data_IF_026135329592
#
_entry.id   IF_026135329592
#
_cell.length_a   1.000
_cell.length_b   1.000
_cell.length_c   1.000
_cell.angle_alpha   90.00
_cell.angle_beta   90.00
_cell.angle_gamma   90.00
#
_symmetry.space_group_name_H-M   'P 1'
#
loop_
_entity.id
_entity.type
_entity.pdbx_description
1 polymer ?
#
# COMPACT_ATOMS: atom_id res chain seq x y z
N UNK A 1 -15.64 12.35 12.16
CA UNK A 1 -14.44 13.26 11.70
C UNK A 1 -14.46 13.19 10.32
N UNK A 2 -14.12 14.43 9.95
CA UNK A 2 -14.08 14.52 8.48
C UNK A 2 -12.96 14.30 8.07
N UNK A 3 -12.80 13.12 7.08
CA UNK A 3 -11.50 12.62 6.73
C UNK A 3 -10.61 13.44 5.25
N UNK A 4 -11.43 14.42 4.56
CA UNK A 4 -11.14 15.35 4.26
C UNK A 4 -10.31 16.56 4.39
N UNK A 5 -10.09 16.63 5.96
CA UNK A 5 -8.84 17.96 6.61
C UNK A 5 -8.26 16.92 7.09
N UNK A 6 -6.83 17.40 7.01
CA UNK A 6 -5.29 17.03 7.63
C UNK A 6 -5.08 18.62 7.65
N UNK A 7 -4.15 18.91 9.31
CA UNK A 7 -3.58 19.83 9.52
C UNK A 7 -4.10 21.30 9.32
N UNK A 8 -5.44 21.14 9.26
CA UNK A 8 -6.34 22.74 9.90
C UNK A 8 -7.06 23.27 7.92
N UNK A 9 -6.61 22.56 7.25
CA UNK A 9 -7.65 22.81 5.60
C UNK A 9 -7.60 21.53 5.09
N UNK A 10 -8.45 21.69 3.74
CA UNK A 10 -8.82 21.02 3.12
C UNK A 10 -7.99 20.13 2.45
N UNK A 11 -7.97 18.99 2.27
CA UNK A 11 -7.08 18.01 1.53
C UNK A 11 -7.56 17.40 0.63
N UNK A 12 -7.51 17.43 -0.99
CA UNK A 12 -7.58 16.34 -1.80
C UNK A 12 -7.39 15.21 -2.08
N UNK A 13 -8.28 14.04 -1.53
CA UNK A 13 -7.95 12.95 -1.68
C UNK A 13 -8.04 12.31 -2.85
N UNK A 14 -7.09 11.77 -3.13
CA UNK A 14 -7.22 10.60 -4.72
C UNK A 14 -6.68 9.26 -4.27
N UNK A 15 -7.06 8.33 -4.58
CA UNK A 15 -6.26 6.96 -4.09
C UNK A 15 -6.62 6.18 -5.47
N UNK A 16 -5.26 5.18 -5.96
CA UNK A 16 -5.13 4.58 -6.63
C UNK A 16 -5.24 3.23 -5.79
N UNK A 17 -5.63 2.25 -6.62
CA UNK A 17 -4.99 1.15 -6.88
C UNK A 17 -4.70 0.34 -7.06
N UNK A 18 -3.46 0.21 -6.62
CA UNK A 18 -1.92 -1.03 -7.39
C UNK A 18 -2.40 -2.14 -7.33
N UNK A 19 -1.66 -3.11 -8.40
CA UNK A 19 -1.68 -4.44 -8.30
C UNK A 19 -0.54 -4.30 -7.11
N UNK A 20 -1.09 -5.62 -6.39
CA UNK A 20 0.38 -5.60 -4.77
C UNK A 20 1.36 -6.54 -5.62
N UNK A 21 1.26 -7.48 -6.61
CA UNK A 21 2.73 -7.75 -7.30
C UNK A 21 3.23 -7.18 -8.02
N UNK A 22 2.77 -6.30 -8.84
CA UNK A 22 3.18 -5.16 -9.58
C UNK A 22 4.31 -3.95 -8.90
N UNK A 23 3.58 -3.72 -7.14
CA UNK A 23 4.76 -3.21 -6.16
C UNK A 23 6.09 -3.78 -5.89
N UNK A 24 5.50 -5.24 -5.76
CA UNK A 24 6.34 -5.83 -5.37
C UNK A 24 8.34 -5.67 -6.12
N UNK A 25 7.90 -5.57 -7.57
CA UNK A 25 8.49 -5.67 -8.99
C UNK A 25 9.32 -4.00 -8.39
N UNK A 26 8.55 -2.64 -8.32
CA UNK A 26 8.68 -1.69 -8.15
C UNK A 26 9.59 -1.61 -7.05
N UNK A 27 9.59 -2.22 -6.05
CA UNK A 27 10.58 -1.81 -4.92
C UNK A 27 11.26 -2.60 -5.02
N UNK A 28 11.60 -3.94 -5.83
CA UNK A 28 13.10 -5.03 -5.87
C UNK A 28 13.98 -3.68 -7.00
N UNK A 29 13.08 -3.36 -7.86
CA UNK A 29 13.62 -2.45 -9.03
C UNK A 29 14.42 -0.96 -8.40
N UNK A 30 13.94 -0.33 -7.26
CA UNK A 30 13.92 0.59 -6.39
C UNK A 30 15.13 0.11 -4.90
N UNK A 31 16.11 -0.89 -5.56
CA UNK A 31 17.33 -1.48 -4.34
C UNK A 31 16.62 -1.67 -3.12
N UNK A 32 15.55 -2.33 -3.37
CA UNK A 32 15.21 -3.11 -2.05
C UNK A 32 14.55 -4.50 -2.19
N UNK A 33 15.13 -5.99 -0.93
CA UNK A 33 14.97 -6.69 -1.44
C UNK A 33 13.20 -6.90 -0.54
N UNK A 34 12.53 -7.71 -1.38
CA UNK A 34 10.97 -8.15 -1.15
C UNK A 34 11.37 -9.39 0.10
N UNK A 35 10.96 -9.13 1.31
CA UNK A 35 11.27 -10.18 2.06
C UNK A 35 10.11 -11.04 2.79
N UNK A 36 9.10 -10.69 2.45
CA UNK A 36 7.54 -10.82 2.98
C UNK A 36 6.39 -9.94 1.48
N UNK A 37 5.52 -10.82 1.09
CA UNK A 37 4.52 -10.67 0.52
C UNK A 37 3.35 -11.72 0.97
N UNK A 38 2.43 -11.10 1.73
CA UNK A 38 1.05 -11.59 2.01
C UNK A 38 -0.04 -11.15 0.96
N UNK A 39 -1.02 -11.48 0.46
CA UNK A 39 -2.39 -11.41 -0.59
C UNK A 39 -3.39 -12.63 0.47
N UNK A 40 -4.43 -11.54 0.87
CA UNK A 40 -5.26 -12.19 1.69
C UNK A 40 -6.63 -11.50 0.93
N UNK A 41 -7.62 -12.72 1.07
CA UNK A 41 -9.32 -11.93 1.13
C UNK A 41 -9.44 -10.84 1.84
N UNK A 42 -10.53 -10.29 1.52
CA UNK A 42 -11.09 -8.69 2.48
C UNK A 42 -11.38 -9.26 3.99
N UNK A 43 -11.30 -8.69 4.81
CA UNK A 43 -11.82 -9.12 6.23
C UNK A 43 -12.86 -8.11 6.70
N UNK A 44 -13.82 -8.38 8.13
CA UNK A 44 -14.70 -7.82 8.34
C UNK A 44 -15.32 -6.60 6.94
N UNK A 45 -15.16 -4.89 7.26
CA UNK A 45 -15.62 -3.70 6.49
C UNK A 45 -14.27 -3.50 4.94
N UNK A 46 -13.83 -4.75 4.72
CA UNK A 46 -12.92 -4.16 3.72
C UNK A 46 -13.94 -5.06 2.31
N UNK A 47 -14.06 -4.07 1.64
CA UNK A 47 -14.67 -4.36 0.18
C UNK A 47 -13.43 -5.61 -1.07
N UNK A 48 -12.04 -5.21 -0.80
CA UNK A 48 -11.37 -5.80 -1.37
C UNK A 48 -10.09 -6.40 -0.98
N UNK A 49 -9.55 -7.36 -1.56
CA UNK A 49 -8.63 -8.22 -0.94
C UNK A 49 -7.48 -7.00 -0.43
N UNK A 50 -6.75 -7.31 0.41
CA UNK A 50 -5.26 -6.88 0.75
C UNK A 50 -3.94 -7.59 0.48
N UNK A 51 -2.83 -6.25 0.59
CA UNK A 51 -1.56 -7.10 0.33
C UNK A 51 -0.93 -6.62 1.92
N UNK A 52 0.18 -7.05 2.00
CA UNK A 52 1.13 -6.49 2.94
C UNK A 52 2.48 -7.03 2.36
N UNK A 53 3.57 -5.84 1.98
CA UNK A 53 4.87 -5.94 1.43
C UNK A 53 5.91 -5.97 2.50
N UNK A 54 6.61 -6.87 3.04
CA UNK A 54 7.74 -6.26 3.74
C UNK A 54 9.02 -6.18 2.84
N UNK A 55 9.76 -5.67 2.66
CA UNK A 55 10.95 -4.70 2.04
C UNK A 55 11.80 -4.17 2.87
N UNK A 56 13.20 -4.57 2.96
CA UNK A 56 14.37 -4.13 3.27
C UNK A 56 14.76 -3.70 1.97
N UNK A 57 16.08 -2.06 2.54
CA UNK A 57 16.56 -1.99 1.56
C UNK A 57 17.94 -2.44 1.07
N UNK A 58 18.58 -2.97 0.18
CA UNK A 58 19.86 -3.34 -0.17
C UNK A 58 20.82 -2.62 0.25
N UNK A 59 21.90 -3.41 0.94
CA UNK A 59 22.93 -2.47 1.04
C UNK A 59 24.23 -2.25 0.04
#
# INVERSE_FOLDING_TARGET
MNRSSAYGHAVPLTNYRHDPKHMSTVLNDAGFDVQTYLHRSPEGHEKTPQAIVLARRRH
#
